data_IF_102273443037
#
_entry.id   IF_102273443037
#
_cell.length_a   1.000
_cell.length_b   1.000
_cell.length_c   1.000
_cell.angle_alpha   90.00
_cell.angle_beta   90.00
_cell.angle_gamma   90.00
#
_symmetry.space_group_name_H-M   'P 1'
#
loop_
_entity.id
_entity.type
_entity.pdbx_description
1 polymer ?
#
# COMPACT_ATOMS: atom_id res chain seq x y z
N UNK A 1 19.44 -66.37 -3.19
CA UNK A 1 19.53 -65.38 -3.62
C UNK A 1 18.24 -64.57 -3.13
N UNK A 2 18.52 -63.87 -2.46
CA UNK A 2 17.38 -62.87 -1.88
C UNK A 2 17.70 -61.55 -2.21
N UNK A 3 16.27 -61.19 -3.10
CA UNK A 3 16.88 -59.82 -3.69
C UNK A 3 15.68 -58.79 -2.79
N UNK A 4 16.48 -57.60 -2.23
CA UNK A 4 16.15 -56.78 -1.39
C UNK A 4 15.28 -55.92 -2.75
N UNK A 5 14.00 -55.54 -2.61
CA UNK A 5 13.35 -54.24 -3.26
C UNK A 5 13.23 -52.95 -2.60
N UNK A 6 14.30 -52.02 -2.99
CA UNK A 6 14.16 -50.65 -2.76
C UNK A 6 13.00 -50.07 -3.39
N UNK A 7 12.13 -49.68 -2.64
CA UNK A 7 10.96 -48.76 -2.94
C UNK A 7 11.49 -46.97 -2.54
N UNK A 8 11.39 -46.46 -3.81
CA UNK A 8 11.65 -45.08 -4.03
C UNK A 8 10.60 -43.99 -3.36
N UNK A 9 11.13 -43.28 -1.81
CA UNK A 9 10.26 -42.73 -1.71
C UNK A 9 10.43 -41.38 -2.45
N UNK A 10 9.22 -40.83 -3.23
CA UNK A 10 8.84 -39.63 -3.78
C UNK A 10 8.37 -38.47 -3.26
N UNK A 11 9.83 -37.80 -2.74
CA UNK A 11 9.58 -36.14 -2.12
C UNK A 11 8.10 -35.26 -3.68
N UNK A 12 7.49 -35.22 -3.16
CA UNK A 12 6.06 -33.88 -3.76
C UNK A 12 6.60 -33.10 -2.83
N UNK A 13 7.58 -31.99 -3.98
CA UNK A 13 7.87 -30.54 -3.50
C UNK A 13 6.64 -29.78 -3.99
N UNK A 14 5.31 -29.57 -3.13
CA UNK A 14 4.47 -28.48 -3.88
C UNK A 14 5.28 -27.00 -4.12
N UNK A 15 5.21 -26.51 -4.93
CA UNK A 15 5.74 -25.37 -4.97
C UNK A 15 4.74 -24.68 -3.71
N UNK A 16 5.07 -23.83 -2.64
CA UNK A 16 4.69 -22.90 -1.91
C UNK A 16 4.79 -21.50 -2.52
N UNK A 17 3.46 -20.54 -3.16
CA UNK A 17 3.39 -19.71 -3.80
C UNK A 17 3.24 -18.78 -2.36
N UNK A 18 4.72 -18.56 -2.04
CA UNK A 18 5.03 -17.44 -1.02
C UNK A 18 4.38 -15.92 -1.72
N UNK A 19 3.54 -15.55 -1.13
CA UNK A 19 3.32 -14.57 -1.09
C UNK A 19 4.40 -13.34 -0.71
N UNK A 20 5.03 -12.43 -1.27
CA UNK A 20 5.79 -11.79 -0.99
C UNK A 20 5.64 -11.14 0.30
N UNK A 21 4.15 -10.23 0.50
CA UNK A 21 3.90 -9.79 1.42
C UNK A 21 3.07 -10.59 2.97
N UNK A 22 3.70 -9.42 4.20
CA UNK A 22 2.97 -10.44 5.26
C UNK A 22 1.50 -10.25 5.66
N UNK A 23 0.61 -9.20 4.98
CA UNK A 23 -0.51 -8.95 4.68
C UNK A 23 -1.78 -10.23 4.70
N UNK A 24 -2.53 -10.00 5.37
CA UNK A 24 -3.67 -11.19 5.02
C UNK A 24 -5.07 -10.57 5.09
N UNK A 25 -5.91 -11.21 4.25
CA UNK A 25 -7.55 -10.66 4.42
C UNK A 25 -8.07 -11.33 5.75
N UNK A 26 -9.06 -10.30 6.15
CA UNK A 26 -9.46 -10.19 8.15
C UNK A 26 -9.09 -10.25 8.97
N UNK A 27 -6.94 -10.02 8.61
CA UNK A 27 -6.28 -9.68 9.94
C UNK A 27 -6.23 -8.14 9.77
N UNK A 28 -5.38 -7.64 10.66
CA UNK A 28 -5.30 -6.22 11.42
C UNK A 28 -4.05 -5.90 10.04
N UNK A 29 -3.49 -4.52 9.99
CA UNK A 29 -2.42 -4.10 8.72
C UNK A 29 -1.32 -3.98 9.97
N UNK A 30 -0.13 -4.99 9.90
CA UNK A 30 1.09 -4.85 10.42
C UNK A 30 1.16 -3.38 10.85
N UNK A 31 1.67 -3.33 12.32
CA UNK A 31 1.66 -1.83 13.18
C UNK A 31 2.90 -1.24 12.68
N UNK A 32 3.29 -0.58 12.11
CA UNK A 32 4.54 0.38 11.83
C UNK A 32 4.53 2.35 12.05
N UNK A 33 5.57 2.70 11.82
CA UNK A 33 5.64 3.82 12.79
C UNK A 33 6.52 4.79 11.54
N UNK A 34 6.38 5.77 11.17
CA UNK A 34 7.49 6.32 10.33
C UNK A 34 7.52 7.68 10.57
N UNK A 35 8.41 7.82 11.72
CA UNK A 35 8.21 8.85 12.11
C UNK A 35 9.74 10.53 11.59
N UNK A 36 10.27 9.97 11.05
CA UNK A 36 10.96 10.98 9.41
C UNK A 36 9.62 11.17 8.98
N UNK A 37 9.86 12.53 8.47
CA UNK A 37 9.03 12.85 7.63
C UNK A 37 7.36 12.65 8.32
N UNK A 38 6.97 11.26 8.05
CA UNK A 38 5.80 10.92 7.97
C UNK A 38 4.89 11.53 7.13
N UNK A 39 3.55 12.03 7.96
CA UNK A 39 2.33 12.33 7.07
C UNK A 39 2.48 13.67 6.88
N UNK A 40 2.21 14.17 5.37
CA UNK A 40 2.95 15.64 4.42
C UNK A 40 1.34 16.18 5.17
N UNK A 41 1.55 17.43 5.99
CA UNK A 41 0.30 18.39 6.32
C UNK A 41 0.19 19.71 5.71
N UNK A 42 -0.82 20.58 5.77
CA UNK A 42 -0.41 21.44 4.30
C UNK A 42 -0.30 22.55 5.70
N UNK A 43 0.65 23.72 5.63
CA UNK A 43 0.33 24.71 6.46
C UNK A 43 0.47 25.91 6.17
N UNK A 44 -0.77 26.65 6.58
CA UNK A 44 -0.08 27.84 4.90
C UNK A 44 0.24 28.11 3.66
N UNK A 45 0.79 28.34 2.74
CA UNK A 45 1.43 28.44 1.48
C UNK A 45 1.55 27.00 1.63
N UNK A 46 2.46 26.36 2.27
CA UNK A 46 3.86 25.51 2.71
C UNK A 46 3.05 23.93 2.72
N UNK A 47 3.86 22.87 2.94
CA UNK A 47 3.94 21.83 3.47
C UNK A 47 5.04 21.81 5.01
N UNK A 48 3.89 20.67 6.05
CA UNK A 48 4.41 20.50 7.17
C UNK A 48 5.04 18.65 7.18
N UNK A 49 5.42 17.97 8.21
CA UNK A 49 5.65 17.20 8.18
C UNK A 49 5.04 16.58 9.84
N UNK A 50 4.75 15.55 10.34
CA UNK A 50 4.30 14.88 11.16
C UNK A 50 4.30 13.35 11.54
N UNK A 51 5.06 13.11 12.54
CA UNK A 51 5.15 11.48 12.40
C UNK A 51 3.72 11.27 12.22
N UNK A 52 3.55 9.88 11.68
CA UNK A 52 2.22 9.16 10.81
C UNK A 52 2.85 7.29 11.38
N UNK A 53 1.38 6.96 12.28
CA UNK A 53 1.65 5.68 12.23
C UNK A 53 0.52 4.96 11.72
N UNK A 54 0.34 3.68 11.57
CA UNK A 54 -1.07 2.66 11.23
C UNK A 54 -2.34 2.65 11.82
N UNK A 55 -2.21 3.23 12.75
CA UNK A 55 -3.21 3.40 13.81
C UNK A 55 -4.06 4.48 13.33
N UNK A 56 -3.18 5.50 12.75
CA UNK A 56 -3.91 6.26 12.39
C UNK A 56 -5.26 7.00 11.15
N UNK A 57 -4.98 5.51 10.75
CA UNK A 57 -5.63 5.14 9.59
C UNK A 57 -6.99 4.61 9.98
N UNK A 58 -7.55 3.82 11.29
CA UNK A 58 -8.33 3.59 11.92
C UNK A 58 -9.83 4.63 12.18
N UNK A 59 -10.98 4.52 11.88
CA UNK A 59 -12.35 5.43 11.99
C UNK A 59 -13.11 5.73 10.32
N UNK A 60 -12.16 5.01 9.52
CA UNK A 60 -12.27 5.64 8.05
C UNK A 60 -12.27 4.02 7.09
N UNK A 61 -12.99 3.82 6.11
CA UNK A 61 -12.05 2.87 5.16
C UNK A 61 -11.48 3.46 4.33
N UNK A 62 -9.96 3.00 4.16
CA UNK A 62 -9.26 3.39 3.45
C UNK A 62 -8.45 2.32 2.53
N UNK A 63 -8.61 3.20 1.20
CA UNK A 63 -7.23 2.54 0.21
C UNK A 63 -5.88 3.00 0.33
N UNK A 64 -5.53 1.69 0.71
CA UNK A 64 -3.69 2.09 1.10
C UNK A 64 -2.71 1.85 0.09
N UNK A 65 -2.26 3.10 -0.35
CA UNK A 65 -1.42 2.86 -1.75
C UNK A 65 0.01 2.65 -1.16
N UNK A 66 0.54 2.10 -1.30
CA UNK A 66 1.62 1.91 -0.64
C UNK A 66 2.53 1.52 -1.59
N UNK A 67 3.91 2.57 -2.13
CA UNK A 67 4.57 2.16 -3.34
C UNK A 67 5.83 2.11 -3.35
N UNK A 68 6.45 2.30 -4.33
CA UNK A 68 7.80 2.77 -4.23
C UNK A 68 8.11 4.10 -4.84
N UNK A 69 9.57 4.54 -4.75
CA UNK A 69 9.66 6.21 -4.90
C UNK A 69 9.93 6.26 -6.27
N UNK A 70 9.36 5.38 -7.00
CA UNK A 70 9.43 5.66 -8.61
C UNK A 70 8.13 6.03 -9.47
N UNK A 71 8.38 6.49 -10.42
CA UNK A 71 7.10 7.15 -11.30
C UNK A 71 6.15 5.57 -11.53
N UNK A 72 7.22 5.12 -12.07
CA UNK A 72 6.73 3.62 -12.50
C UNK A 72 5.54 2.81 -11.51
N UNK A 73 5.99 3.14 -10.49
CA UNK A 73 5.20 2.46 -9.34
C UNK A 73 3.85 3.27 -8.91
N UNK A 74 3.82 4.67 -9.23
CA UNK A 74 2.91 5.66 -9.06
C UNK A 74 1.87 5.22 -10.14
N UNK A 75 2.48 5.60 -11.37
CA UNK A 75 1.37 5.01 -12.53
C UNK A 75 0.71 3.33 -12.66
N UNK A 76 1.46 2.70 -11.75
CA UNK A 76 0.48 1.09 -11.82
C UNK A 76 -0.82 0.98 -11.26
N UNK A 77 -1.56 1.56 -10.48
CA UNK A 77 -2.46 1.98 -9.92
C UNK A 77 -3.34 3.51 -10.37
N UNK A 78 -2.87 3.76 -11.04
CA UNK A 78 -3.72 4.79 -11.65
C UNK A 78 -4.79 5.14 -12.05
N UNK A 79 -5.36 3.69 -12.72
CA UNK A 79 -6.37 3.57 -13.34
C UNK A 79 -7.44 3.32 -12.06
N UNK A 80 -7.14 2.90 -10.83
CA UNK A 80 -7.41 2.55 -9.97
C UNK A 80 -7.97 4.08 -8.57
N UNK A 81 -7.10 4.86 -8.83
CA UNK A 81 -7.34 6.21 -8.23
C UNK A 81 -8.03 7.12 -9.56
N UNK A 82 -8.24 7.13 -10.92
CA UNK A 82 -9.52 7.63 -11.73
C UNK A 82 -10.57 7.25 -11.06
N UNK A 83 -10.64 5.78 -10.99
CA UNK A 83 -12.07 5.42 -10.26
C UNK A 83 -12.25 5.75 -9.05
N UNK A 84 -11.39 5.75 -8.04
CA UNK A 84 -11.59 6.31 -6.70
C UNK A 84 -12.14 8.00 -6.80
N UNK A 85 -11.87 8.68 -7.56
CA UNK A 85 -11.70 10.19 -7.72
C UNK A 85 -13.58 10.33 -8.60
N UNK A 86 -13.39 9.59 -9.29
CA UNK A 86 -14.59 9.62 -10.53
C UNK A 86 -16.35 9.19 -9.16
N UNK A 87 -15.50 8.45 -7.95
CA UNK A 87 -17.18 7.77 -7.53
C UNK A 87 -16.99 8.65 -6.16
N UNK A 88 -16.08 9.98 -6.09
CA UNK A 88 -16.76 11.03 -4.91
C UNK A 88 -17.15 10.25 -3.44
N UNK A 89 -16.28 9.71 -2.96
CA UNK A 89 -16.60 8.90 -1.77
C UNK A 89 -16.60 10.08 -0.22
N UNK A 90 -17.30 9.73 0.69
CA UNK A 90 -17.68 10.92 1.24
C UNK A 90 -16.22 10.84 2.26
N UNK A 91 -15.67 12.27 2.47
CA UNK A 91 -14.57 12.10 3.40
C UNK A 91 -14.53 12.32 4.89
N UNK A 92 -15.71 11.82 5.27
CA UNK A 92 -16.08 11.20 6.64
C UNK A 92 -16.26 10.19 6.69
N UNK A 93 -16.33 9.48 5.67
CA UNK A 93 -16.17 7.56 6.19
C UNK A 93 -15.47 7.35 5.53
N UNK A 94 -15.02 8.07 4.26
CA UNK A 94 -13.36 7.41 3.55
C UNK A 94 -12.24 7.97 3.56
N UNK A 95 -11.11 7.18 3.27
CA UNK A 95 -9.87 8.05 2.77
C UNK A 95 -8.69 7.05 2.03
N UNK A 96 -8.27 7.68 1.01
CA UNK A 96 -6.72 7.54 0.74
C UNK A 96 -5.56 7.64 0.93
N UNK A 97 -4.78 6.35 1.36
CA UNK A 97 -3.56 6.77 1.63
C UNK A 97 -2.77 6.26 1.04
N UNK A 98 -1.61 7.40 0.54
CA UNK A 98 -0.79 7.09 0.08
C UNK A 98 0.74 7.00 0.33
N UNK A 99 1.38 6.00 0.81
CA UNK A 99 2.39 5.67 1.60
C UNK A 99 3.52 5.66 0.42
N UNK A 100 4.84 6.45 0.52
CA UNK A 100 5.59 6.41 -0.02
C UNK A 100 6.62 6.10 0.29
N UNK A 101 7.78 4.80 -0.09
CA UNK A 101 9.07 4.21 0.29
C UNK A 101 9.83 4.83 -0.99
N UNK A 102 10.62 5.92 0.55
CA UNK A 102 11.95 7.36 -0.22
C UNK A 102 13.09 6.20 -0.92
N UNK A 103 13.43 5.00 -0.26
CA UNK A 103 14.63 4.09 0.09
C UNK A 103 14.63 3.76 -1.21
N UNK A 104 13.34 2.63 -1.26
CA UNK A 104 13.24 2.31 -3.18
C UNK A 104 12.86 3.02 -3.88
N UNK A 105 13.94 4.61 -3.94
CA UNK A 105 13.83 5.49 -5.22
C UNK A 105 14.95 5.00 -5.87
N UNK A 106 15.01 5.36 -7.10
CA UNK A 106 15.89 5.68 -8.33
C UNK A 106 17.73 6.23 -7.32
N UNK A 107 18.45 5.91 -7.72
CA UNK A 107 19.58 6.60 -6.76
C UNK A 107 20.28 7.97 -6.83
N UNK A 108 19.97 8.86 -6.03
CA UNK A 108 19.65 10.54 -6.23
C UNK A 108 18.52 10.95 -6.62
N UNK A 109 17.50 10.41 -6.69
CA UNK A 109 16.16 11.30 -6.68
C UNK A 109 15.43 11.14 -5.85
N UNK A 110 15.70 11.02 -4.20
CA UNK A 110 14.87 11.60 -2.98
C UNK A 110 14.69 12.67 -3.03
N UNK A 111 14.76 13.99 -3.95
CA UNK A 111 14.64 15.16 -3.34
C UNK A 111 13.51 15.32 -4.77
N UNK A 112 13.36 14.49 -5.66
CA UNK A 112 12.12 14.11 -6.89
C UNK A 112 11.15 14.08 -6.38
N UNK A 113 10.85 12.38 -5.40
CA UNK A 113 10.36 12.00 -4.59
C UNK A 113 9.37 12.88 -3.68
N UNK A 114 9.99 13.47 -2.55
CA UNK A 114 9.71 14.35 -1.95
C UNK A 114 8.73 15.60 -2.45
N UNK A 115 9.55 15.99 -3.74
CA UNK A 115 8.45 17.07 -4.05
C UNK A 115 7.69 17.22 -4.33
N UNK A 116 7.40 15.65 -5.34
CA UNK A 116 6.42 15.11 -5.98
C UNK A 116 5.70 14.54 -5.13
N UNK A 117 5.57 14.00 -3.44
CA UNK A 117 4.74 13.64 -2.54
C UNK A 117 4.17 15.45 -2.43
N UNK A 118 4.92 16.20 -1.60
CA UNK A 118 4.48 17.48 -1.75
C UNK A 118 3.47 18.19 -2.38
N UNK A 119 3.92 17.93 -3.85
CA UNK A 119 2.57 18.54 -5.03
C UNK A 119 1.54 17.64 -4.83
N UNK A 120 1.44 16.26 -4.68
CA UNK A 120 0.53 15.81 -4.61
C UNK A 120 -0.03 15.85 -3.24
N UNK A 121 0.01 16.27 -2.20
CA UNK A 121 -0.68 16.44 -1.03
C UNK A 121 -1.10 17.88 -1.12
N UNK A 122 -0.95 18.88 -2.20
CA UNK A 122 -1.53 19.97 -2.58
C UNK A 122 -2.54 19.82 -3.22
N UNK A 123 -2.21 18.71 -4.92
CA UNK A 123 -3.36 18.69 -5.61
C UNK A 123 -4.36 17.59 -4.77
N UNK A 124 -4.43 17.06 -3.99
CA UNK A 124 -5.29 16.13 -2.89
C UNK A 124 -5.38 16.29 -1.53
N UNK A 125 -5.62 17.42 -1.15
CA UNK A 125 -5.76 17.79 0.42
C UNK A 125 -6.10 17.39 1.27
N UNK A 126 -7.25 16.31 0.94
CA UNK A 126 -8.02 15.53 1.71
C UNK A 126 -7.91 14.18 1.62
N UNK A 127 -6.83 13.79 0.55
CA UNK A 127 -6.09 12.45 0.52
C UNK A 127 -4.51 12.47 1.66
N UNK A 128 -4.48 11.57 2.10
CA UNK A 128 -3.42 11.14 3.40
C UNK A 128 -2.67 10.89 2.05
N UNK A 129 -1.09 11.15 2.60
CA UNK A 129 0.43 11.08 1.47
C UNK A 129 1.02 11.26 3.17
N UNK A 130 2.07 10.12 3.21
CA UNK A 130 3.08 9.76 3.80
C UNK A 130 4.01 9.12 3.08
N UNK A 131 5.03 10.07 3.47
CA UNK A 131 6.65 10.21 3.37
C UNK A 131 7.59 9.17 4.17
N UNK A 132 8.10 8.08 3.67
CA UNK A 132 8.27 6.87 4.28
C UNK A 132 9.87 7.30 3.89
N UNK A 133 11.01 8.05 4.67
CA UNK A 133 12.16 8.12 4.24
C UNK A 133 13.23 6.81 4.57
N UNK A 134 12.67 5.77 5.72
CA UNK A 134 13.43 4.69 5.46
C UNK A 134 13.12 3.63 5.10
N UNK A 135 12.11 3.15 4.31
CA UNK A 135 11.26 2.49 3.27
C UNK A 135 10.75 1.53 5.14
N UNK A 136 10.53 2.22 6.31
CA UNK A 136 9.70 1.12 7.49
C UNK A 136 8.79 0.24 6.56
N UNK A 137 7.73 1.17 6.20
CA UNK A 137 6.05 0.57 5.98
C UNK A 137 6.40 -0.74 4.94
N UNK A 138 7.43 -0.82 3.94
CA UNK A 138 7.64 -1.54 3.25
C UNK A 138 8.15 -2.66 3.89
N UNK A 139 9.54 -2.87 4.34
CA UNK A 139 9.70 -3.60 5.53
C UNK A 139 8.96 -4.45 6.21
N UNK A 140 8.24 -3.68 7.10
CA UNK A 140 7.13 -3.88 8.13
C UNK A 140 5.85 -4.88 7.20
N UNK A 141 5.69 -4.64 6.32
CA UNK A 141 5.05 -5.63 5.76
C UNK A 141 5.58 -6.74 4.34
N UNK A 142 6.47 -6.50 3.94
CA UNK A 142 7.35 -7.26 3.42
C UNK A 142 7.15 -7.20 1.72
N UNK A 143 6.84 -5.96 1.42
CA UNK A 143 6.57 -5.47 -0.04
C UNK A 143 7.41 -5.84 -0.86
N UNK A 144 7.23 -5.84 -2.04
CA UNK A 144 8.10 -6.31 -3.41
C UNK A 144 8.88 -4.85 -3.79
N UNK A 145 9.78 -5.06 -3.66
CA UNK A 145 10.43 -3.86 -4.10
C UNK A 145 10.46 -3.22 -5.92
N UNK A 146 10.03 -1.80 -5.91
CA UNK A 146 9.88 -1.71 -7.77
C UNK A 146 8.27 -1.66 -7.79
N UNK A 147 7.48 -2.15 -6.93
CA UNK A 147 5.87 -2.01 -7.31
C UNK A 147 4.99 -1.04 -6.27
N UNK A 148 4.05 -1.15 -6.26
CA UNK A 148 2.62 -0.49 -5.98
C UNK A 148 1.63 -1.90 -5.01
N UNK A 149 1.54 -1.54 -3.87
CA UNK A 149 0.33 -2.61 -3.05
C UNK A 149 -0.93 -1.89 -2.89
N UNK A 150 -1.61 -2.11 -3.29
CA UNK A 150 -3.24 -1.60 -3.07
C UNK A 150 -3.86 -2.93 -2.26
N UNK A 151 -3.73 -2.02 -0.80
CA UNK A 151 -4.95 -2.57 0.50
C UNK A 151 -6.15 -2.02 0.39
N UNK A 152 -7.10 -2.84 1.12
CA UNK A 152 -8.45 -2.24 1.27
C UNK A 152 -8.71 -2.08 2.84
N UNK A 153 -9.00 -1.35 3.60
CA UNK A 153 -9.41 -1.78 5.16
C UNK A 153 -10.62 -0.59 5.40
N UNK A 154 -11.37 -1.93 6.48
CA UNK A 154 -12.71 -1.19 7.03
C UNK A 154 -11.70 -0.10 8.10
N UNK A 155 -13.34 0.51 9.19
CA UNK A 155 -12.87 1.14 9.80
C UNK A 155 -11.93 0.58 10.90
N UNK A 156 -11.77 -0.38 11.58
CA UNK A 156 -10.93 -0.98 12.44
C UNK A 156 -9.88 -1.15 11.99
N UNK A 157 -9.22 -1.12 11.00
CA UNK A 157 -8.00 -1.61 10.39
C UNK A 157 -7.88 -3.01 9.96
N UNK A 158 -8.67 -3.54 9.95
CA UNK A 158 -9.12 -5.03 8.93
C UNK A 158 -8.88 -4.89 7.61
N UNK A 159 -8.11 -5.66 6.98
CA UNK A 159 -7.95 -6.18 5.28
C UNK A 159 -8.98 -6.21 4.75
N UNK A 160 -10.06 -5.95 3.97
CA UNK A 160 -10.83 -6.55 3.09
C UNK A 160 -10.14 -7.10 1.38
N UNK A 161 -9.30 -6.35 1.51
CA UNK A 161 -8.39 -6.92 0.36
C UNK A 161 -6.81 -6.40 0.26
N UNK A 162 -6.02 -7.22 -0.54
CA UNK A 162 -4.53 -6.73 -0.90
C UNK A 162 -4.31 -7.05 -1.96
N UNK A 163 -3.46 -6.21 -3.16
CA UNK A 163 -2.52 -6.93 -4.36
C UNK A 163 -1.22 -5.84 -4.17
N UNK A 164 -0.86 -6.75 -4.75
CA UNK A 164 0.89 -6.12 -5.03
C UNK A 164 0.71 -6.39 -6.96
N UNK A 165 1.17 -4.78 -7.19
CA UNK A 165 1.73 -5.06 -8.32
C UNK A 165 -0.31 -3.44 -9.20
N UNK A 166 -0.17 -4.02 -10.48
CA UNK A 166 -0.99 -3.33 -11.25
C UNK A 166 -2.16 -4.65 -10.80
N UNK A 167 -3.43 -3.50 -10.74
CA UNK A 167 -5.04 -4.12 -10.42
C UNK A 167 -5.32 -4.16 -12.09
N UNK A 168 -6.04 -5.14 -12.43
CA UNK A 168 -6.78 -5.14 -13.63
C UNK A 168 -8.03 -4.99 -13.20
N UNK A 169 -9.01 -4.82 -14.22
CA UNK A 169 -10.14 -3.81 -14.52
C UNK A 169 -11.37 -4.69 -13.70
N UNK A 170 -11.62 -5.96 -13.50
CA UNK A 170 -12.33 -6.81 -12.46
C UNK A 170 -12.10 -6.59 -10.81
N UNK A 171 -10.55 -6.52 -10.89
CA UNK A 171 -10.19 -5.95 -9.14
C UNK A 171 -10.66 -4.79 -9.10
N UNK A 172 -10.47 -3.29 -9.77
CA UNK A 172 -11.05 -2.44 -9.25
C UNK A 172 -12.08 -2.27 -9.30
N UNK A 173 -12.79 -2.58 -9.79
CA UNK A 173 -14.72 -2.65 -9.71
C UNK A 173 -14.69 -3.27 -8.37
N UNK A 174 -13.79 -4.75 -7.80
CA UNK A 174 -13.88 -5.24 -6.50
C UNK A 174 -13.78 -4.10 -5.06
N UNK A 175 -12.49 -3.08 -5.43
CA UNK A 175 -11.53 -2.13 -4.83
C UNK A 175 -12.84 -1.31 -4.17
N UNK A 176 -13.82 -0.63 -5.65
CA UNK A 176 -14.73 0.16 -5.02
C UNK A 176 -15.80 0.09 -4.95
N UNK A 177 -16.49 -1.57 -5.05
CA UNK A 177 -17.41 -2.44 -3.85
C UNK A 177 -17.38 -2.58 -3.06
N UNK A 178 -15.74 -2.57 -2.53
CA UNK A 178 -15.82 -3.21 -1.23
C UNK A 178 -15.54 -1.90 -0.32
N UNK A 179 -15.27 -0.55 -1.05
CA UNK A 179 -15.44 0.83 -0.23
C UNK A 179 -17.00 1.18 -0.16
N UNK A 180 -17.86 0.90 -1.23
CA UNK A 180 -19.45 1.04 -1.10
C UNK A 180 -19.87 0.15 0.31
N UNK A 181 -19.81 -0.79 0.60
CA UNK A 181 -20.19 -1.63 1.64
C UNK A 181 -19.68 -1.36 2.53
N UNK A 182 -18.72 -0.77 2.98
CA UNK A 182 -18.00 -0.71 3.96
C UNK A 182 -17.54 1.11 4.66
N UNK A 183 -18.55 1.81 3.83
CA UNK A 183 -18.77 3.33 4.50
C UNK A 183 -19.64 3.74 5.40
#
# INVERSE_FOLDING_TARGET
MKTKTLLPLLLAITPSFAFAHNLSVGETVPSAKVAAYGEIVLQGEGVAYQPWATQHMQGKVRVIQAIAGRSSSKEMNAPLMSAITAAQFPQESYQTTTIINQDDAIWGTGSFVKSSAQDSKKEFPWSSMVLDENGVVANTWDLKEESSAIIVQDKTGKVLFVKEGALEQDEIAKVIELIKQNI
#
